data_IF_142500797453
#
_entry.id   IF_142500797453
#
_cell.length_a   1.000
_cell.length_b   1.000
_cell.length_c   1.000
_cell.angle_alpha   90.00
_cell.angle_beta   90.00
_cell.angle_gamma   90.00
#
_symmetry.space_group_name_H-M   'P 1'
#
loop_
_entity.id
_entity.type
_entity.pdbx_description
1 polymer ?
#
# COMPACT_ATOMS: atom_id res chain seq x y z
N UNK A 1 -8.38 25.42 47.36
CA UNK A 1 -7.85 23.58 48.99
C UNK A 1 -8.93 22.58 48.62
N UNK A 2 -8.56 21.57 48.01
CA UNK A 2 -7.66 20.84 48.09
C UNK A 2 -7.54 19.87 47.25
N UNK A 3 -5.91 19.73 46.06
CA UNK A 3 -5.84 18.82 45.44
C UNK A 3 -6.01 17.41 45.98
N UNK A 4 -6.14 16.52 45.08
CA UNK A 4 -5.78 15.49 45.24
C UNK A 4 -5.05 14.47 43.92
N UNK A 5 -4.05 14.40 43.27
CA UNK A 5 -3.33 14.10 42.45
C UNK A 5 -2.95 12.72 42.64
N UNK A 6 -2.87 11.71 42.01
CA UNK A 6 -1.98 10.57 41.64
C UNK A 6 -2.03 10.00 40.23
N UNK A 7 -0.84 10.29 39.36
CA UNK A 7 -0.22 9.90 38.49
C UNK A 7 -0.30 8.67 37.72
N UNK A 8 -0.56 8.08 36.42
CA UNK A 8 -0.09 6.95 35.88
C UNK A 8 -0.13 7.32 34.38
N UNK A 9 1.27 7.28 34.28
CA UNK A 9 1.67 7.52 32.65
C UNK A 9 2.01 6.55 32.41
N UNK A 10 0.91 5.83 31.09
CA UNK A 10 1.22 4.52 30.50
C UNK A 10 2.74 4.66 29.80
N UNK A 11 3.79 4.81 29.64
CA UNK A 11 4.74 4.44 28.75
C UNK A 11 3.98 3.88 27.71
N UNK A 12 3.67 4.64 26.53
CA UNK A 12 3.42 3.20 25.41
C UNK A 12 4.90 3.01 24.57
N UNK A 13 5.40 1.90 25.18
CA UNK A 13 6.45 1.45 24.20
C UNK A 13 6.02 1.10 23.20
N UNK A 14 6.12 1.88 22.05
CA UNK A 14 6.15 1.20 20.48
C UNK A 14 7.34 0.05 20.28
N UNK A 15 6.43 -1.33 20.37
CA UNK A 15 7.66 -2.20 19.79
C UNK A 15 7.62 -2.42 18.78
N UNK A 16 8.11 -1.53 17.99
CA UNK A 16 9.00 -1.86 16.27
C UNK A 16 9.22 -3.09 16.17
N UNK A 17 8.66 -4.26 16.14
CA UNK A 17 9.11 -5.76 16.13
C UNK A 17 9.79 -5.40 14.51
N UNK A 18 10.70 -5.17 14.59
CA UNK A 18 11.79 -5.49 13.32
C UNK A 18 12.36 -7.23 13.39
N UNK A 19 11.66 -7.75 12.39
CA UNK A 19 11.93 -8.83 12.36
C UNK A 19 13.80 -9.25 12.22
N UNK A 20 14.18 -9.25 13.45
CA UNK A 20 15.54 -9.88 13.47
C UNK A 20 15.86 -11.49 12.63
N UNK A 21 17.01 -11.18 12.21
CA UNK A 21 17.42 -12.45 10.83
C UNK A 21 18.14 -13.18 12.03
N UNK A 22 18.04 -14.96 12.55
CA UNK A 22 19.24 -15.09 12.88
C UNK A 22 20.69 -14.96 13.27
N UNK A 23 20.91 -13.93 13.15
CA UNK A 23 22.29 -13.31 13.53
C UNK A 23 22.26 -12.00 14.09
N UNK A 24 21.14 -11.69 14.52
CA UNK A 24 21.30 -10.24 14.84
C UNK A 24 21.05 -9.33 14.36
N UNK A 25 20.91 -9.02 12.97
CA UNK A 25 21.42 -7.72 11.93
C UNK A 25 19.85 -7.89 11.59
N UNK A 26 19.34 -6.18 11.42
CA UNK A 26 18.32 -5.87 10.19
C UNK A 26 18.76 -6.24 8.93
N UNK A 27 17.90 -6.55 8.28
CA UNK A 27 17.68 -7.07 7.10
C UNK A 27 18.38 -5.60 6.25
N UNK A 28 19.47 -5.79 5.21
CA UNK A 28 20.41 -4.60 4.52
C UNK A 28 18.47 -4.10 3.76
N UNK A 29 18.58 -2.76 3.36
CA UNK A 29 17.53 -2.05 2.81
C UNK A 29 17.79 -2.02 1.55
N UNK A 30 17.06 -3.19 0.78
CA UNK A 30 16.72 -2.66 -1.19
C UNK A 30 17.28 -1.98 -1.52
N UNK A 31 17.60 -1.59 -2.27
CA UNK A 31 17.47 -0.16 -3.08
C UNK A 31 16.37 -0.82 -4.16
N UNK A 32 16.31 -1.95 -5.06
CA UNK A 32 15.30 -2.31 -5.63
C UNK A 32 14.67 -3.88 -5.46
N UNK A 33 13.31 -3.97 -5.76
CA UNK A 33 12.89 -5.05 -5.55
C UNK A 33 12.16 -5.72 -6.40
N UNK A 34 11.83 -6.87 -6.68
CA UNK A 34 11.22 -7.52 -7.56
C UNK A 34 10.49 -8.48 -6.95
N UNK A 35 9.18 -9.11 -7.08
CA UNK A 35 8.86 -10.12 -6.43
C UNK A 35 7.57 -10.13 -7.53
N UNK A 36 8.36 -11.73 -8.08
CA UNK A 36 7.10 -12.53 -9.01
C UNK A 36 6.73 -13.97 -8.60
N UNK A 37 5.98 -14.57 -8.75
CA UNK A 37 5.56 -16.29 -7.77
C UNK A 37 5.46 -17.25 -8.25
N UNK A 38 6.11 -17.09 -9.98
CA UNK A 38 6.22 -18.60 -10.50
C UNK A 38 7.07 -19.58 -9.89
N UNK A 39 8.33 -19.19 -9.05
CA UNK A 39 9.04 -20.37 -8.61
C UNK A 39 9.01 -20.58 -7.35
N UNK A 40 7.30 -20.39 -7.05
CA UNK A 40 6.84 -20.40 -5.51
C UNK A 40 5.62 -22.06 -5.77
N UNK A 41 5.42 -22.96 -5.23
CA UNK A 41 4.32 -24.08 -5.39
C UNK A 41 3.32 -23.56 -5.16
N UNK A 42 2.53 -24.34 -5.62
CA UNK A 42 0.37 -23.69 -5.53
C UNK A 42 -0.05 -24.08 -4.15
N UNK A 43 -0.70 -23.07 -3.59
CA UNK A 43 -1.62 -23.34 -2.00
C UNK A 43 -0.60 -22.01 -1.31
N UNK A 44 -0.93 -22.24 0.26
CA UNK A 44 -0.95 -21.26 0.86
C UNK A 44 0.30 -20.55 0.47
N UNK A 45 0.43 -19.27 0.58
CA UNK A 45 1.54 -18.44 0.62
C UNK A 45 2.01 -18.23 2.30
N UNK A 46 2.65 -19.04 2.85
CA UNK A 46 3.38 -19.51 3.65
C UNK A 46 4.07 -18.03 3.92
N UNK A 47 4.42 -18.04 5.46
CA UNK A 47 5.46 -16.98 5.69
C UNK A 47 7.33 -17.21 5.67
N UNK A 48 7.38 -18.04 5.40
CA UNK A 48 8.34 -18.47 4.62
C UNK A 48 8.90 -17.90 3.54
N UNK A 49 8.01 -17.94 2.97
CA UNK A 49 7.62 -17.66 1.37
C UNK A 49 7.83 -16.02 1.14
N UNK A 50 7.01 -15.60 2.04
CA UNK A 50 6.99 -13.76 2.13
C UNK A 50 7.68 -13.68 2.73
N UNK A 51 8.86 -13.80 3.71
CA UNK A 51 9.82 -13.05 4.43
C UNK A 51 11.40 -13.34 3.17
N UNK A 52 11.11 -14.36 2.23
CA UNK A 52 12.07 -14.46 1.44
C UNK A 52 11.60 -13.36 0.11
N UNK A 53 10.54 -12.86 -0.21
CA UNK A 53 9.86 -11.79 -1.25
C UNK A 53 10.54 -10.23 -1.16
N UNK A 54 9.86 -10.43 0.78
CA UNK A 54 9.55 -9.27 1.29
C UNK A 54 9.99 -9.38 2.72
N UNK A 55 11.57 -9.26 2.60
CA UNK A 55 12.33 -9.28 3.47
C UNK A 55 12.73 -8.00 4.59
N UNK A 56 12.28 -6.87 4.52
CA UNK A 56 11.71 -5.72 5.00
C UNK A 56 10.75 -5.57 5.51
N UNK A 57 9.66 -6.34 5.36
CA UNK A 57 8.13 -6.37 5.09
C UNK A 57 7.79 -6.46 7.39
N UNK A 58 7.00 -5.58 7.67
CA UNK A 58 6.36 -4.65 8.77
C UNK A 58 4.73 -5.05 8.89
N UNK A 59 4.10 -4.69 10.21
CA UNK A 59 2.71 -5.00 10.22
C UNK A 59 2.14 -5.94 9.07
N UNK A 60 2.57 -6.71 9.30
CA UNK A 60 1.89 -7.70 8.51
C UNK A 60 0.53 -8.14 8.92
N UNK A 61 -0.55 -7.90 8.22
CA UNK A 61 -1.85 -8.91 8.48
C UNK A 61 -2.18 -9.43 6.89
N UNK A 62 -2.03 -10.72 6.99
CA UNK A 62 -1.69 -11.55 5.66
C UNK A 62 -2.33 -12.63 5.66
N UNK A 63 -2.56 -13.27 6.82
CA UNK A 63 -1.97 -14.64 7.26
C UNK A 63 -3.76 -15.55 6.77
N UNK A 64 -3.81 -16.59 6.33
CA UNK A 64 -4.69 -17.27 5.85
C UNK A 64 -5.51 -16.98 4.57
N UNK A 65 -5.33 -16.13 4.00
CA UNK A 65 -6.17 -15.08 3.30
C UNK A 65 -5.00 -14.84 1.47
N UNK A 66 -4.28 -15.89 1.77
CA UNK A 66 -3.41 -15.77 0.27
C UNK A 66 -3.01 -17.05 -0.19
N UNK A 67 -2.93 -17.64 -1.20
CA UNK A 67 -2.66 -18.23 -1.90
C UNK A 67 -1.62 -18.51 -3.21
N UNK A 68 -0.63 -19.00 -3.57
CA UNK A 68 0.08 -19.39 -5.24
C UNK A 68 -1.14 -20.03 -5.80
N UNK A 69 -1.49 -19.22 -6.88
CA UNK A 69 -2.02 -20.08 -7.94
C UNK A 69 -1.39 -20.06 -9.11
N UNK A 70 -1.61 -21.23 -10.32
CA UNK A 70 -0.81 -21.00 -11.71
C UNK A 70 -1.73 -19.99 -12.29
N UNK A 71 -0.78 -19.86 -13.78
CA UNK A 71 -1.60 -18.93 -14.31
C UNK A 71 -1.16 -19.56 -15.86
N UNK A 72 -1.84 -19.04 -17.22
CA UNK A 72 -1.97 -19.56 -18.40
C UNK A 72 0.10 -19.59 -18.47
N UNK A 73 0.50 -19.23 -17.65
CA UNK A 73 2.07 -18.70 -17.76
C UNK A 73 2.37 -18.45 -16.62
N UNK A 74 3.13 -19.52 -15.33
CA UNK A 74 3.98 -18.96 -14.03
C UNK A 74 2.72 -19.04 -12.91
N UNK A 75 3.05 -17.80 -12.44
CA UNK A 75 2.41 -17.84 -11.04
C UNK A 75 2.18 -16.71 -10.30
N UNK A 76 0.70 -16.63 -9.63
CA UNK A 76 0.19 -15.75 -9.36
C UNK A 76 -0.11 -15.26 -7.63
N UNK A 77 0.03 -14.40 -6.70
CA UNK A 77 -0.69 -14.44 -5.39
C UNK A 77 -1.87 -14.11 -5.30
N UNK A 78 -3.24 -14.95 -4.86
CA UNK A 78 -4.21 -14.56 -5.08
C UNK A 78 -4.65 -14.27 -3.52
N UNK A 79 -5.54 -13.57 -3.68
CA UNK A 79 -5.61 -12.34 -1.99
C UNK A 79 -7.11 -12.48 -1.85
N UNK A 80 -8.04 -13.46 -0.94
CA UNK A 80 -8.94 -13.70 -0.35
C UNK A 80 -10.15 -12.40 0.40
N UNK A 81 -11.20 -11.88 -0.30
CA UNK A 81 -11.69 -10.95 0.32
C UNK A 81 -13.17 -11.74 0.98
N UNK A 82 -13.39 -11.88 2.01
CA UNK A 82 -14.36 -13.39 2.33
C UNK A 82 -15.80 -12.07 2.64
N UNK A 83 -17.07 -12.73 2.09
CA UNK A 83 -18.14 -12.27 2.42
C UNK A 83 -18.16 -11.26 3.72
N UNK A 84 -18.78 -9.91 3.44
CA UNK A 84 -19.01 -9.36 4.97
C UNK A 84 -17.76 -8.55 5.46
N UNK A 85 -16.75 -9.06 4.87
CA UNK A 85 -15.11 -8.80 5.51
C UNK A 85 -15.26 -7.11 5.72
N UNK A 86 -14.15 -6.37 6.02
CA UNK A 86 -13.87 -5.22 5.98
C UNK A 86 -12.22 -4.83 6.14
N UNK A 87 -11.76 -4.09 6.05
CA UNK A 87 -10.21 -4.16 6.48
C UNK A 87 -9.59 -5.12 6.06
N UNK A 88 -7.94 -5.06 6.57
CA UNK A 88 -7.01 -5.62 6.10
C UNK A 88 -7.19 -6.89 7.35
N UNK A 89 -7.94 -6.62 8.66
CA UNK A 89 -8.22 -7.79 9.66
C UNK A 89 -9.34 -8.87 9.63
N UNK A 90 -9.95 -8.58 8.78
CA UNK A 90 -11.20 -9.50 7.98
C UNK A 90 -10.68 -10.29 6.48
N UNK A 91 -10.23 -8.81 5.60
CA UNK A 91 -10.50 -9.27 4.52
C UNK A 91 -9.39 -9.05 3.58
N UNK A 92 -9.00 -10.15 2.64
CA UNK A 92 -7.46 -9.25 2.11
C UNK A 92 -6.26 -9.63 2.76
N UNK A 93 -5.02 -8.37 2.84
CA UNK A 93 -4.66 -8.37 3.82
C UNK A 93 -3.68 -7.11 3.90
N UNK A 94 -2.65 -6.45 4.62
CA UNK A 94 -1.74 -5.59 4.31
C UNK A 94 -0.46 -5.87 4.84
N UNK A 95 0.03 -5.60 4.55
CA UNK A 95 1.61 -5.06 5.29
C UNK A 95 2.33 -3.97 4.79
N UNK A 96 4.20 -3.50 5.30
CA UNK A 96 4.62 -2.41 4.88
C UNK A 96 6.22 -3.44 4.54
N UNK A 97 6.46 -2.85 3.27
CA UNK A 97 8.47 -3.44 3.46
C UNK A 97 8.98 -2.03 3.13
N UNK A 98 9.56 -1.70 4.53
CA UNK A 98 10.91 -0.51 4.31
C UNK A 98 11.78 -0.42 2.55
N UNK A 99 12.16 0.44 2.26
CA UNK A 99 12.76 0.72 0.95
C UNK A 99 14.14 1.72 1.55
N UNK A 100 15.31 1.27 0.75
CA UNK A 100 16.11 2.58 0.64
C UNK A 100 15.10 4.00 0.43
N UNK A 101 15.45 4.95 1.43
CA UNK A 101 15.24 6.06 0.99
C UNK A 101 15.53 7.04 0.33
N UNK A 102 14.86 7.25 -0.84
CA UNK A 102 15.01 8.44 -2.11
C UNK A 102 13.83 9.48 -2.10
N UNK A 103 14.46 10.11 -3.35
CA UNK A 103 13.91 11.47 -3.57
C UNK A 103 12.53 10.93 -4.28
N UNK A 104 12.87 9.53 -5.31
CA UNK A 104 11.67 9.40 -6.46
C UNK A 104 12.09 7.72 -6.83
N UNK A 105 10.93 7.12 -6.81
CA UNK A 105 10.64 5.63 -7.14
C UNK A 105 9.51 5.62 -7.97
N UNK A 106 9.52 4.31 -8.90
CA UNK A 106 8.56 4.01 -9.37
C UNK A 106 8.40 2.46 -8.70
N UNK A 107 7.20 1.85 -9.12
CA UNK A 107 6.05 1.08 -8.58
C UNK A 107 5.71 0.62 -9.94
N UNK A 108 6.00 -0.42 -10.10
CA UNK A 108 5.08 -1.68 -10.86
C UNK A 108 4.48 -2.52 -10.71
N UNK A 109 3.20 -3.38 -10.69
CA UNK A 109 2.39 -4.94 -10.43
C UNK A 109 1.33 -4.88 -11.44
N UNK A 110 1.09 -6.20 -11.29
CA UNK A 110 -0.26 -6.43 -11.97
C UNK A 110 -1.55 -6.58 -11.24
N UNK A 111 -3.06 -6.26 -11.44
CA UNK A 111 -3.85 -6.76 -10.57
C UNK A 111 -4.89 -7.46 -11.47
N UNK A 112 -5.46 -8.53 -11.49
CA UNK A 112 -6.52 -9.05 -11.63
C UNK A 112 -7.75 -9.15 -10.43
N UNK A 113 -8.83 -8.48 -11.23
CA UNK A 113 -10.37 -9.08 -9.56
C UNK A 113 -10.95 -9.96 -10.78
N UNK A 114 -10.68 -11.60 -10.26
CA UNK A 114 -11.59 -12.57 -10.87
C UNK A 114 -12.84 -12.18 -10.99
N UNK A 115 -13.30 -12.97 -11.91
CA UNK A 115 -14.85 -12.85 -12.42
C UNK A 115 -15.42 -12.99 -11.48
N UNK A 116 -16.57 -12.29 -11.08
CA UNK A 116 -17.58 -11.74 -10.10
C UNK A 116 -16.89 -11.23 -8.51
N UNK A 117 -15.88 -10.33 -8.89
CA UNK A 117 -15.39 -9.78 -7.43
C UNK A 117 -16.54 -8.59 -7.37
N UNK A 118 -16.86 -8.91 -6.29
CA UNK A 118 -17.82 -7.73 -5.77
C UNK A 118 -17.21 -6.58 -5.30
N UNK A 119 -16.95 -5.42 -6.25
CA UNK A 119 -16.48 -4.22 -6.25
C UNK A 119 -17.11 -3.48 -4.85
N UNK A 120 -17.98 -3.75 -4.73
CA UNK A 120 -18.81 -2.51 -3.34
C UNK A 120 -18.80 -0.84 -4.12
N UNK A 121 -18.42 -0.40 -2.46
CA UNK A 121 -17.88 0.94 -2.44
C UNK A 121 -17.16 1.20 -2.84
N UNK A 122 -15.98 0.11 -2.33
CA UNK A 122 -14.39 0.31 -2.71
C UNK A 122 -13.98 -0.74 -1.75
N UNK A 123 -12.51 -0.13 -2.20
CA UNK A 123 -11.70 -0.85 -1.15
C UNK A 123 -9.71 -0.38 -1.83
N UNK A 124 -8.71 -0.96 -0.94
CA UNK A 124 -7.77 -0.09 -1.16
C UNK A 124 -6.96 -1.13 -1.92
N UNK A 125 -5.85 -0.91 -2.45
CA UNK A 125 -4.93 -1.42 -3.33
C UNK A 125 -3.31 -0.81 -2.94
N UNK A 126 -2.28 -1.56 -3.21
CA UNK A 126 -1.04 -1.22 -3.12
C UNK A 126 -0.13 -0.33 -3.47
N UNK A 127 0.37 0.74 -2.71
CA UNK A 127 1.22 1.95 -3.43
C UNK A 127 2.53 2.28 -2.21
N UNK A 128 2.85 3.73 -2.84
CA UNK A 128 4.16 3.90 -1.73
C UNK A 128 3.85 4.80 -1.05
N UNK A 129 4.76 5.18 -0.32
CA UNK A 129 4.48 6.30 1.07
C UNK A 129 6.23 6.28 1.75
N UNK A 130 6.18 7.16 2.31
CA UNK A 130 7.38 8.05 3.04
C UNK A 130 6.79 8.52 4.31
N UNK A 131 8.27 8.34 5.27
CA UNK A 131 8.25 8.88 6.42
C UNK A 131 7.17 8.41 7.62
N UNK A 132 6.43 9.18 8.25
CA UNK A 132 5.38 8.61 8.83
C UNK A 132 4.46 7.86 8.46
N UNK A 133 4.01 7.87 7.01
CA UNK A 133 3.48 7.27 6.39
C UNK A 133 1.63 7.00 6.84
N UNK A 134 1.33 8.34 6.29
CA UNK A 134 -0.11 8.28 7.04
C UNK A 134 -0.97 8.30 6.25
N UNK A 135 -2.00 7.52 7.21
CA UNK A 135 -3.06 6.55 6.67
C UNK A 135 -4.13 6.76 7.72
N UNK A 136 -6.10 6.21 7.30
CA UNK A 136 -6.53 5.70 8.36
C UNK A 136 -6.53 7.01 9.23
N UNK A 137 -7.24 7.85 9.14
CA UNK A 137 -7.74 9.12 9.46
C UNK A 137 -6.57 9.94 9.94
N UNK A 138 -5.05 9.45 10.01
CA UNK A 138 -3.78 9.98 10.61
C UNK A 138 -3.37 11.42 9.60
N UNK A 139 -4.10 12.60 9.68
CA UNK A 139 -3.60 13.18 8.66
C UNK A 139 -2.32 13.98 8.27
N UNK A 140 -1.41 14.38 8.27
CA UNK A 140 -0.31 14.61 7.43
C UNK A 140 0.00 15.69 8.23
N UNK A 141 1.48 16.15 8.65
CA UNK A 141 2.00 17.42 9.28
C UNK A 141 3.24 17.70 8.51
N UNK A 142 3.60 16.98 7.38
CA UNK A 142 4.60 17.47 6.62
C UNK A 142 5.69 16.28 7.16
N UNK A 143 5.56 15.54 7.91
CA UNK A 143 6.91 14.80 8.00
C UNK A 143 6.29 12.94 7.57
N UNK A 144 5.08 12.78 7.17
CA UNK A 144 4.98 11.81 6.36
C UNK A 144 3.57 12.17 5.49
N UNK A 145 3.55 10.68 4.39
CA UNK A 145 2.65 11.17 3.42
C UNK A 145 2.52 9.20 2.81
N UNK A 146 1.13 9.46 2.04
CA UNK A 146 1.04 7.80 1.26
C UNK A 146 0.12 8.40 0.12
N UNK A 147 0.29 7.41 -0.83
CA UNK A 147 -0.09 7.53 -2.04
C UNK A 147 -0.79 5.44 -2.72
N UNK A 148 -1.42 5.75 -2.59
CA UNK A 148 -2.36 4.25 -2.64
C UNK A 148 -3.40 4.63 -4.09
N UNK A 149 -3.40 2.91 -4.56
CA UNK A 149 -5.00 3.24 -5.08
C UNK A 149 -5.77 2.49 -4.29
N UNK A 150 -7.13 3.08 -5.11
CA UNK A 150 -8.52 2.70 -4.79
C UNK A 150 -9.19 2.24 -6.12
N UNK A 151 -9.43 0.56 -5.53
CA UNK A 151 -10.77 0.80 -6.44
C UNK A 151 -12.06 1.04 -5.56
N UNK A 152 -13.31 1.04 -6.72
CA UNK A 152 -14.33 2.13 -6.26
C UNK A 152 -15.51 1.13 -6.80
N UNK A 153 -16.95 1.67 -7.02
CA UNK A 153 -18.37 1.18 -7.62
C UNK A 153 -17.85 1.06 -9.14
N UNK A 154 -18.75 0.05 -9.61
CA UNK A 154 -18.44 -0.82 -10.68
C UNK A 154 -16.67 -1.08 -11.45
N UNK A 155 -15.76 -0.72 -10.49
CA UNK A 155 -14.63 -1.01 -10.82
C UNK A 155 -13.69 0.37 -11.19
N UNK A 156 -14.30 1.26 -10.80
CA UNK A 156 -13.56 2.96 -10.92
C UNK A 156 -12.43 2.82 -10.06
N UNK A 157 -11.38 3.41 -10.51
CA UNK A 157 -9.84 3.65 -10.17
C UNK A 157 -9.56 5.27 -9.39
N UNK A 158 -9.22 4.86 -8.28
CA UNK A 158 -8.33 6.31 -7.71
C UNK A 158 -7.45 6.04 -7.23
N UNK A 159 -6.90 7.59 -7.72
CA UNK A 159 -4.98 8.12 -6.53
C UNK A 159 -6.01 7.86 -4.93
N UNK A 160 -5.45 7.82 -3.69
CA UNK A 160 -5.71 7.80 -2.51
C UNK A 160 -4.54 8.54 -2.07
N UNK A 161 -4.79 9.17 -1.91
CA UNK A 161 -3.68 10.32 -1.73
C UNK A 161 -3.44 11.17 -0.23
N UNK A 162 -2.67 10.86 0.70
CA UNK A 162 -2.43 11.58 1.60
C UNK A 162 -1.33 12.51 1.56
N UNK A 163 -1.71 14.17 1.82
CA UNK A 163 -0.16 15.17 1.47
C UNK A 163 -0.88 16.28 2.79
N UNK A 164 -0.06 17.15 2.63
CA UNK A 164 0.14 18.02 3.68
C UNK A 164 -1.22 19.20 3.68
N UNK A 165 -1.53 19.41 2.31
CA UNK A 165 -2.39 20.48 2.47
C UNK A 165 -4.23 19.54 2.09
N UNK A 166 -4.43 18.46 2.57
CA UNK A 166 -5.42 18.06 2.68
C UNK A 166 -6.20 18.49 3.49
N UNK A 167 -7.18 18.21 3.13
CA UNK A 167 -8.43 19.16 3.72
C UNK A 167 -8.98 18.23 4.52
N UNK A 168 -9.49 17.28 4.41
CA UNK A 168 -9.95 16.18 5.68
C UNK A 168 -9.10 15.49 6.10
N UNK A 169 -9.30 14.44 6.78
CA UNK A 169 -8.80 13.70 7.78
C UNK A 169 -7.83 12.49 6.77
N UNK A 170 -8.82 12.36 6.08
CA UNK A 170 -8.64 10.86 5.05
C UNK A 170 -8.04 11.37 3.66
N UNK A 171 -7.65 10.93 3.17
CA UNK A 171 -6.83 11.02 1.87
C UNK A 171 -7.50 11.32 0.59
N UNK A 172 -7.60 12.32 0.13
CA UNK A 172 -7.98 13.03 -1.05
C UNK A 172 -8.27 11.46 -2.24
N UNK A 173 -9.27 11.34 -3.20
CA UNK A 173 -9.29 10.24 -4.25
C UNK A 173 -9.50 11.54 -5.24
N UNK A 174 -8.56 11.25 -5.87
CA UNK A 174 -8.36 11.76 -7.36
C UNK A 174 -8.41 10.30 -8.73
N UNK A 175 -9.46 10.88 -9.40
CA UNK A 175 -10.34 9.80 -10.41
C UNK A 175 -8.78 9.53 -11.09
N UNK A 176 -8.48 8.33 -11.49
CA UNK A 176 -7.94 7.75 -12.67
C UNK A 176 -8.81 7.75 -13.87
N UNK A 177 -7.94 7.77 -15.31
CA UNK A 177 -8.53 7.71 -16.49
C UNK A 177 -8.63 6.36 -17.06
N UNK A 178 -8.93 5.33 -16.37
CA UNK A 178 -9.01 4.03 -16.17
C UNK A 178 -9.66 3.15 -15.35
N UNK A 179 -10.38 2.09 -15.61
CA UNK A 179 -11.73 1.32 -15.08
C UNK A 179 -10.96 0.00 -14.60
N UNK A 180 -11.11 -0.59 -13.86
CA UNK A 180 -11.22 -2.03 -13.80
C UNK A 180 -12.14 -3.19 -14.45
N UNK A 181 -11.97 -4.21 -14.94
CA UNK A 181 -12.70 -4.70 -15.61
C UNK A 181 -12.22 -6.19 -14.78
N UNK A 182 -13.64 -7.15 -14.11
CA UNK A 182 -13.48 -8.03 -13.48
C UNK A 182 -12.65 -9.35 -14.82
N UNK A 183 -11.79 -10.26 -14.55
CA UNK A 183 -11.49 -11.06 -15.48
C UNK A 183 -9.82 -10.71 -16.29
N UNK A 184 -10.10 -9.75 -15.97
CA UNK A 184 -9.08 -8.90 -16.87
C UNK A 184 -7.68 -8.52 -16.10
N UNK A 185 -6.53 -8.69 -16.64
CA UNK A 185 -5.34 -8.12 -16.03
C UNK A 185 -5.32 -6.20 -16.33
N UNK A 186 -4.56 -5.35 -15.36
CA UNK A 186 -4.15 -4.18 -14.87
C UNK A 186 -2.88 -4.31 -14.72
N UNK A 187 -2.10 -3.34 -15.45
CA UNK A 187 -0.77 -3.11 -15.08
C UNK A 187 -0.77 -1.87 -14.49
N UNK A 188 -0.60 -1.82 -13.18
CA UNK A 188 -0.31 -0.09 -12.45
C UNK A 188 1.50 0.03 -12.26
N UNK A 189 1.26 1.67 -13.24
CA UNK A 189 2.92 2.06 -12.60
C UNK A 189 2.74 3.58 -11.97
N UNK A 190 3.18 3.60 -10.73
CA UNK A 190 3.20 4.83 -9.73
C UNK A 190 4.97 5.04 -10.08
N UNK A 191 4.51 6.54 -10.46
CA UNK A 191 6.22 7.44 -10.59
C UNK A 191 6.27 8.27 -9.43
N UNK A 192 6.55 8.19 -8.04
CA UNK A 192 6.44 9.48 -6.91
C UNK A 192 7.50 10.19 -7.40
N UNK A 193 7.91 11.78 -7.18
CA UNK A 193 8.94 12.06 -6.88
C UNK A 193 8.51 13.15 -5.74
N UNK A 194 9.25 13.39 -4.26
CA UNK A 194 8.67 13.79 -2.81
C UNK A 194 9.38 15.39 -3.60
N UNK A 195 8.50 16.34 -3.02
CA UNK A 195 9.17 17.56 -3.11
C UNK A 195 10.38 17.81 -2.15
N UNK A 196 11.03 19.12 -2.76
CA UNK A 196 12.29 19.92 -2.13
C UNK A 196 11.49 20.37 -0.55
N UNK A 197 12.28 20.27 0.77
CA UNK A 197 11.49 20.78 1.29
C UNK A 197 11.21 22.21 1.76
N UNK A 198 9.54 22.57 2.00
CA UNK A 198 8.83 23.48 2.05
C UNK A 198 8.39 24.33 0.56
N UNK A 199 8.71 23.67 -0.47
CA UNK A 199 8.33 23.46 -2.09
C UNK A 199 7.47 22.94 -2.20
N UNK A 200 6.49 23.23 -3.41
CA UNK A 200 5.20 22.68 -3.88
C UNK A 200 5.80 21.98 -5.49
N UNK A 201 6.61 21.27 -5.49
CA UNK A 201 7.57 20.81 -6.68
C UNK A 201 7.47 19.01 -7.01
N UNK A 202 6.51 18.56 -5.72
CA UNK A 202 6.21 16.98 -6.10
C UNK A 202 5.63 16.66 -6.92
N UNK A 203 5.62 15.14 -7.30
CA UNK A 203 4.99 15.33 -8.68
C UNK A 203 4.49 13.53 -8.52
N UNK A 204 3.15 12.75 -8.93
CA UNK A 204 2.82 11.61 -9.14
C UNK A 204 2.17 11.30 -10.38
N UNK A 205 2.76 10.74 -10.90
CA UNK A 205 2.30 10.10 -12.60
C UNK A 205 2.02 8.54 -12.10
N UNK A 206 0.62 8.24 -13.39
CA UNK A 206 0.43 6.84 -13.14
C UNK A 206 0.21 6.52 -14.10
N UNK A 207 0.55 5.56 -14.92
CA UNK A 207 -0.25 5.08 -15.98
C UNK A 207 -0.86 3.39 -16.17
N UNK A 208 -1.78 3.28 -16.37
CA UNK A 208 -2.51 1.87 -16.30
C UNK A 208 -2.58 1.44 -17.57
N UNK A 209 -1.88 -0.25 -17.75
CA UNK A 209 -1.57 -0.53 -18.92
C UNK A 209 -1.06 0.77 -20.23
N UNK A 210 0.12 0.89 -19.91
CA UNK A 210 1.02 1.92 -20.44
C UNK A 210 0.29 3.25 -20.52
N UNK A 211 -1.19 3.19 -20.58
CA UNK A 211 -1.23 4.44 -21.05
C UNK A 211 -1.58 5.66 -20.15
N UNK A 212 -1.09 6.98 -19.87
CA UNK A 212 -1.27 7.99 -18.65
C UNK A 212 -2.83 7.83 -18.13
N UNK A 213 -2.78 7.96 -17.11
CA UNK A 213 -3.97 7.77 -16.46
C UNK A 213 -4.41 8.89 -15.45
N UNK A 214 -3.13 9.59 -14.93
CA UNK A 214 -3.01 10.95 -14.32
C UNK A 214 -1.66 11.50 -14.09
N UNK A 215 -1.44 12.38 -14.34
CA UNK A 215 -0.52 13.24 -13.90
C UNK A 215 -0.33 14.42 -12.97
N UNK A 216 -0.44 14.43 -11.88
CA UNK A 216 -0.10 14.84 -10.63
C UNK A 216 0.78 15.79 -10.31
N UNK A 217 0.87 17.30 -10.41
CA UNK A 217 2.20 17.83 -10.57
C UNK A 217 2.00 18.92 -9.06
N UNK A 218 2.82 19.63 -8.81
CA UNK A 218 2.75 20.55 -7.84
C UNK A 218 2.22 20.38 -6.13
N UNK A 219 2.79 18.98 -5.93
CA UNK A 219 2.68 18.62 -4.96
C UNK A 219 3.51 18.73 -3.50
N UNK A 220 2.95 19.08 -2.41
CA UNK A 220 3.26 19.18 -1.03
C UNK A 220 3.28 17.77 -0.55
N UNK A 221 4.21 16.91 -0.64
CA UNK A 221 3.93 15.64 0.03
C UNK A 221 5.04 15.56 1.30
N UNK A 222 5.61 16.67 1.68
CA UNK A 222 6.44 16.70 2.77
C UNK A 222 6.73 18.76 3.47
N UNK A 223 6.61 18.74 4.53
CA UNK A 223 6.92 20.17 4.93
C UNK A 223 8.28 20.62 4.74
N UNK A 224 8.14 21.51 5.71
CA UNK A 224 9.64 22.45 5.67
C UNK A 224 10.20 21.61 7.04
N UNK A 225 11.21 20.16 6.10
CA UNK A 225 11.64 19.38 7.49
C UNK A 225 13.29 19.31 6.26
N UNK A 226 13.94 18.27 7.57
CA UNK A 226 15.05 18.02 7.16
C UNK A 226 15.17 17.41 5.56
N UNK A 227 16.26 17.70 4.92
CA UNK A 227 15.93 16.96 3.75
C UNK A 227 15.98 15.57 3.13
N UNK A 228 16.20 14.37 4.45
CA UNK A 228 16.13 13.25 4.96
C UNK A 228 14.85 12.48 5.54
N UNK A 229 14.21 13.56 5.69
CA UNK A 229 13.11 13.21 6.19
C UNK A 229 11.71 13.23 4.99
N UNK A 230 10.99 12.65 5.18
CA UNK A 230 9.71 12.11 4.43
C UNK A 230 10.18 11.30 2.97
N UNK A 231 11.66 11.14 2.52
CA UNK A 231 11.21 10.41 1.16
C UNK A 231 10.87 9.63 1.15
N UNK A 232 10.91 8.96 -0.20
CA UNK A 232 9.71 7.66 -0.28
C UNK A 232 10.83 6.50 -0.05
N UNK A 233 10.22 5.61 1.40
CA UNK A 233 11.07 4.91 2.45
C UNK A 233 10.09 3.62 2.75
N UNK A 234 8.58 3.45 1.85
CA UNK A 234 7.66 2.40 2.13
C UNK A 234 7.09 2.41 0.82
N UNK A 235 6.93 1.12 0.74
CA UNK A 235 5.74 0.20 0.01
C UNK A 235 4.78 -0.28 1.02
N UNK A 236 3.62 0.15 0.52
CA UNK A 236 2.08 -0.31 1.56
C UNK A 236 1.58 -1.31 0.43
N UNK A 237 1.82 -2.50 0.73
CA UNK A 237 0.76 -3.86 0.29
C UNK A 237 -0.68 -3.41 0.69
N UNK A 238 -1.28 -2.73 0.52
CA UNK A 238 -2.91 -2.33 1.26
C UNK A 238 -3.57 -3.04 0.35
N UNK A 239 -4.62 -4.73 0.45
CA UNK A 239 -5.93 -4.87 -0.17
C UNK A 239 -6.55 -5.16 0.93
N UNK A 240 -7.69 -4.56 0.24
CA UNK A 240 -9.42 -4.69 1.45
C UNK A 240 -9.98 -3.90 0.95
N UNK A 241 -11.21 -4.81 1.33
CA UNK A 241 -12.58 -3.79 1.38
C UNK A 241 -12.64 -2.70 2.43
N UNK A 242 -13.24 -1.31 2.38
CA UNK A 242 -12.65 0.23 2.97
C UNK A 242 -13.03 0.96 3.07
N UNK A 243 -13.71 1.33 3.98
CA UNK A 243 -14.71 2.71 4.39
C UNK A 243 -14.55 2.51 6.14
N UNK A 244 -15.97 3.06 6.50
CA UNK A 244 -16.23 3.50 8.19
C UNK A 244 -17.63 2.12 8.40
N UNK A 245 -18.00 1.25 7.76
CA UNK A 245 -19.11 0.58 7.57
C UNK A 245 -19.16 -0.88 6.84
N UNK A 246 -20.22 -1.25 6.90
CA UNK A 246 -20.88 -2.84 6.34
C UNK A 246 -20.79 -2.59 5.19
N UNK A 247 -20.97 -1.45 4.40
CA UNK A 247 -22.19 -1.37 3.27
C UNK A 247 -20.99 -1.43 2.09
N UNK A 248 -19.51 -1.31 2.54
CA UNK A 248 -18.38 -1.59 2.33
C UNK A 248 -17.80 -2.96 1.65
N UNK A 249 -18.39 -3.75 2.73
CA UNK A 249 -18.27 -4.76 2.93
C UNK A 249 -19.08 -5.94 1.36
N UNK A 250 -17.91 -6.99 0.92
CA UNK A 250 -18.72 -8.06 -0.12
C UNK A 250 -19.66 -8.57 0.00
N UNK A 251 -20.50 -8.80 -0.55
CA UNK A 251 -21.94 -9.72 -0.91
C UNK A 251 -21.33 -11.21 -0.65
N UNK A 252 -20.37 -11.40 -1.46
CA UNK A 252 -19.73 -12.79 -1.46
C UNK A 252 -18.29 -12.84 -1.93
N UNK A 253 -18.10 -13.92 -1.04
CA UNK A 253 -16.32 -14.23 -1.45
C UNK A 253 -15.66 -13.99 -2.81
N UNK A 254 -14.81 -13.00 -2.87
CA UNK A 254 -14.06 -12.13 -3.98
C UNK A 254 -12.69 -12.79 -3.77
N UNK A 255 -12.43 -11.82 -4.51
CA UNK A 255 -10.57 -12.57 -5.03
C UNK A 255 -10.11 -11.58 -6.10
N UNK A 256 -8.39 -10.84 -5.69
CA UNK A 256 -8.10 -10.42 -6.53
C UNK A 256 -6.63 -11.41 -6.87
N UNK A 257 -5.95 -11.12 -7.86
CA UNK A 257 -4.24 -11.88 -7.91
C UNK A 257 -3.54 -10.67 -8.53
N UNK A 258 -2.50 -10.66 -7.55
CA UNK A 258 -1.22 -9.55 -8.14
C UNK A 258 -0.16 -10.51 -8.80
N UNK A 259 0.85 -9.74 -9.20
CA UNK A 259 2.05 -10.53 -10.12
C UNK A 259 2.95 -9.41 -10.39
N UNK A 260 4.06 -9.22 -10.63
CA UNK A 260 4.92 -8.52 -11.43
C UNK A 260 5.19 -7.54 -10.32
N UNK A 261 5.91 -7.12 -8.74
CA UNK A 261 5.73 -6.21 -8.45
C UNK A 261 7.63 -5.79 -8.72
N UNK A 262 7.46 -4.58 -9.06
CA UNK A 262 8.56 -4.35 -9.37
C UNK A 262 9.36 -2.69 -8.67
N UNK A 263 9.69 -2.02 -7.86
CA UNK A 263 10.32 -1.20 -7.14
C UNK A 263 11.31 -0.57 -7.32
N UNK A 264 11.90 0.39 -7.98
CA UNK A 264 13.04 0.57 -8.09
C UNK A 264 13.17 2.32 -7.95
N UNK A 265 14.49 2.72 -7.38
CA UNK A 265 14.84 4.01 -7.58
C UNK A 265 14.63 4.80 -8.96
N UNK A 266 14.19 6.06 -9.04
CA UNK A 266 14.58 6.77 -10.00
C UNK A 266 15.60 7.70 -9.84
N UNK A 267 16.35 7.92 -11.38
CA UNK A 267 17.10 8.80 -10.97
C UNK A 267 16.91 10.42 -11.15
#
# INVERSE_FOLDING_TARGET
MTLRSCPGSALFLAVLGGALNLSGKEPELRNEIRVHFDAHPEGTYKMRSFRKDWSNAFLGQFHQRSDIVAESIGNSLRVNYPRGSIGPNEGGGQFRERLAPRKAYRLTYRVIFEKGFDFRKGGKLPGLAGGKANTGGKKPTGDGWSSRYMWGEGGNLTLYLYHLHQKTDYGDRIELKAKAVSGHWLQFEQEVTVNAPGKENGSIRVRIDGKLALDQQGLSLRGKVKTDVALVDQFLFSTFHGGGNRDWSPLRNSYARFDDFVIIPMH
#
